data_IF_133650508724
#
_entry.id   IF_133650508724
#
_cell.length_a   1.000
_cell.length_b   1.000
_cell.length_c   1.000
_cell.angle_alpha   90.00
_cell.angle_beta   90.00
_cell.angle_gamma   90.00
#
_symmetry.space_group_name_H-M   'P 1'
#
loop_
_entity.id
_entity.type
_entity.pdbx_description
1 polymer ?
#
# COMPACT_ATOMS: atom_id res chain seq x y z
N UNK A 1 -16.15 18.78 -51.34
CA UNK A 1 -16.03 17.65 -51.82
C UNK A 1 -16.25 16.39 -51.34
N UNK A 2 -16.88 16.07 -50.25
CA UNK A 2 -18.41 14.96 -50.65
C UNK A 2 -17.55 13.42 -49.88
N UNK A 3 -18.26 13.37 -49.14
CA UNK A 3 -19.21 12.94 -48.34
C UNK A 3 -19.31 11.74 -49.04
N UNK A 4 -19.79 10.58 -47.72
CA UNK A 4 -20.33 9.41 -47.65
C UNK A 4 -19.93 8.54 -46.24
N UNK A 5 -20.72 8.83 -45.22
CA UNK A 5 -21.79 8.03 -44.77
C UNK A 5 -21.62 6.61 -44.28
N UNK A 6 -22.17 6.56 -43.26
CA UNK A 6 -22.78 5.59 -41.80
C UNK A 6 -22.59 3.97 -42.22
N UNK A 7 -22.55 3.39 -41.16
CA UNK A 7 -23.98 3.16 -40.46
C UNK A 7 -23.99 3.45 -39.06
N UNK A 8 -25.21 3.83 -38.53
CA UNK A 8 -25.63 3.87 -37.34
C UNK A 8 -25.81 2.46 -36.90
N UNK A 9 -25.43 2.59 -35.47
CA UNK A 9 -25.80 1.60 -34.15
C UNK A 9 -26.35 2.40 -33.15
N UNK A 10 -27.33 2.23 -33.16
CA UNK A 10 -28.37 3.46 -32.14
C UNK A 10 -27.83 2.68 -30.66
N UNK A 11 -27.57 3.78 -29.41
CA UNK A 11 -26.71 4.16 -28.38
C UNK A 11 -28.33 4.29 -27.99
N UNK A 12 -29.21 3.37 -27.57
CA UNK A 12 -30.51 3.76 -27.05
C UNK A 12 -29.86 3.83 -25.29
N UNK A 13 -30.33 4.62 -24.62
CA UNK A 13 -30.43 5.26 -23.29
C UNK A 13 -31.39 4.39 -22.91
N UNK A 14 -31.46 3.02 -22.10
CA UNK A 14 -32.26 1.81 -21.43
C UNK A 14 -31.49 1.47 -20.50
N UNK A 15 -31.20 1.81 -19.63
CA UNK A 15 -30.53 0.55 -18.28
C UNK A 15 -30.09 1.24 -17.13
N UNK A 16 -31.40 1.50 -16.61
CA UNK A 16 -31.15 2.38 -15.34
C UNK A 16 -32.75 1.35 -14.88
N UNK A 17 -32.73 -0.14 -14.37
CA UNK A 17 -33.24 -0.60 -13.43
C UNK A 17 -32.18 -1.86 -13.58
N UNK A 18 -32.96 -2.36 -11.84
CA UNK A 18 -32.68 -3.45 -11.38
C UNK A 18 -31.37 -4.66 -11.14
N UNK A 19 -30.24 -4.18 -10.74
CA UNK A 19 -29.36 -4.90 -10.06
C UNK A 19 -30.17 -5.39 -9.13
N UNK A 20 -30.05 -6.87 -8.92
CA UNK A 20 -30.48 -7.80 -7.61
C UNK A 20 -30.68 -9.04 -7.74
N UNK A 21 -29.21 -9.51 -7.94
CA UNK A 21 -29.61 -11.30 -7.43
C UNK A 21 -29.97 -12.41 -7.45
N UNK A 22 -29.31 -13.28 -8.81
CA UNK A 22 -29.49 -14.48 -8.61
C UNK A 22 -28.74 -15.22 -7.75
N UNK A 23 -29.85 -15.97 -6.63
CA UNK A 23 -29.42 -17.26 -6.22
C UNK A 23 -29.94 -17.55 -5.02
N UNK A 24 -30.36 -18.98 -5.36
CA UNK A 24 -31.68 -19.99 -4.60
C UNK A 24 -30.53 -20.75 -3.83
N UNK A 25 -30.19 -20.88 -2.31
CA UNK A 25 -30.03 -21.95 -1.31
C UNK A 25 -31.14 -22.39 -0.83
N UNK A 26 -31.63 -23.61 -1.05
CA UNK A 26 -33.07 -24.73 0.01
C UNK A 26 -32.70 -24.56 1.33
N UNK A 27 -33.24 -23.87 2.15
CA UNK A 27 -32.77 -24.17 3.38
C UNK A 27 -34.11 -24.73 3.85
N UNK A 28 -34.48 -26.23 3.93
CA UNK A 28 -35.62 -27.12 4.85
C UNK A 28 -36.04 -26.20 6.50
N UNK A 29 -37.13 -25.04 6.17
CA UNK A 29 -37.29 -24.77 7.43
C UNK A 29 -38.15 -25.83 8.10
N UNK A 30 -37.96 -25.96 9.23
CA UNK A 30 -38.52 -27.01 10.41
C UNK A 30 -40.03 -26.76 10.53
N UNK A 31 -41.17 -27.00 10.29
CA UNK A 31 -42.58 -27.12 10.45
C UNK A 31 -42.95 -27.08 11.87
N UNK A 32 -43.36 -25.59 12.49
CA UNK A 32 -43.65 -25.57 13.74
C UNK A 32 -45.43 -25.36 13.79
N UNK A 33 -46.08 -26.37 14.48
CA UNK A 33 -47.13 -25.98 14.73
C UNK A 33 -48.32 -24.92 15.32
N UNK A 34 -49.18 -25.63 14.41
CA UNK A 34 -50.90 -25.00 14.61
C UNK A 34 -51.43 -25.84 15.15
N UNK A 35 -52.27 -25.27 15.70
CA UNK A 35 -53.01 -26.40 16.79
C UNK A 35 -54.63 -26.59 15.95
N UNK A 36 -55.42 -27.76 15.87
CA UNK A 36 -56.30 -27.90 15.84
C UNK A 36 -57.55 -28.46 16.76
N UNK A 37 -58.04 -28.11 16.75
CA UNK A 37 -59.24 -28.96 18.34
C UNK A 37 -60.10 -29.14 17.53
N UNK A 38 -60.74 -30.62 17.64
CA UNK A 38 -62.04 -30.95 17.81
C UNK A 38 -62.21 -31.14 16.39
N UNK A 39 -62.59 -32.66 16.22
CA UNK A 39 -64.06 -33.45 16.54
C UNK A 39 -64.02 -35.27 15.59
N UNK A 40 -64.52 -35.94 16.82
CA UNK A 40 -65.49 -37.11 16.99
C UNK A 40 -64.92 -37.85 15.40
N UNK A 41 -64.84 -39.53 15.51
CA UNK A 41 -65.62 -39.85 16.40
C UNK A 41 -65.23 -41.65 16.27
N UNK A 42 -65.48 -42.48 17.03
CA UNK A 42 -65.89 -43.89 16.91
C UNK A 42 -64.89 -45.26 17.04
N UNK A 43 -65.38 -45.94 17.62
CA UNK A 43 -65.15 -47.49 17.89
C UNK A 43 -63.70 -47.59 18.70
N UNK A 44 -63.22 -48.65 19.54
CA UNK A 44 -64.56 -49.83 19.80
C UNK A 44 -64.22 -50.22 21.55
N UNK A 45 -65.35 -50.98 22.02
CA UNK A 45 -65.77 -51.08 23.21
C UNK A 45 -63.97 -51.45 23.71
N UNK A 46 -63.75 -51.99 24.81
CA UNK A 46 -63.13 -53.10 25.62
C UNK A 46 -64.17 -54.16 25.54
N UNK A 47 -63.86 -55.69 24.82
CA UNK A 47 -64.37 -57.17 24.99
C UNK A 47 -63.82 -57.49 25.81
N UNK A 48 -64.94 -57.82 27.34
CA UNK A 48 -65.20 -58.44 28.17
C UNK A 48 -65.78 -59.73 27.47
N UNK A 49 -64.88 -60.86 28.14
CA UNK A 49 -65.46 -61.65 28.60
C UNK A 49 -66.58 -63.03 27.81
N UNK A 50 -66.87 -63.65 26.87
CA UNK A 50 -67.15 -65.12 27.16
C UNK A 50 -66.53 -65.98 25.99
N UNK A 51 -66.46 -66.88 25.43
CA UNK A 51 -66.28 -67.87 25.24
C UNK A 51 -65.99 -69.31 25.46
N UNK A 52 -66.51 -70.47 26.01
CA UNK A 52 -65.85 -71.45 26.81
C UNK A 52 -65.76 -72.30 25.74
N UNK A 53 -64.41 -73.36 25.58
CA UNK A 53 -64.14 -74.31 24.68
C UNK A 53 -63.25 -75.18 26.50
N UNK A 54 -63.91 -75.89 26.96
CA UNK A 54 -62.56 -77.14 27.55
C UNK A 54 -62.51 -77.78 26.99
N UNK A 55 -61.18 -78.39 27.55
CA UNK A 55 -60.65 -79.55 27.33
C UNK A 55 -59.87 -80.70 26.44
N UNK A 56 -58.70 -80.14 26.55
CA UNK A 56 -57.91 -81.52 26.54
C UNK A 56 -56.68 -80.98 27.71
N UNK A 57 -56.11 -81.22 28.52
CA UNK A 57 -54.82 -81.46 29.02
C UNK A 57 -53.85 -82.49 28.32
N UNK A 58 -52.71 -82.26 28.28
CA UNK A 58 -51.24 -82.98 28.42
C UNK A 58 -50.32 -82.12 29.32
N UNK A 59 -50.57 -82.04 30.63
CA UNK A 59 -49.41 -82.40 31.81
C UNK A 59 -47.99 -81.81 31.13
N UNK A 60 -47.01 -81.32 31.63
CA UNK A 60 -46.89 -80.35 32.93
C UNK A 60 -45.75 -79.46 32.90
N UNK A 61 -45.97 -77.72 32.93
CA UNK A 61 -45.07 -76.60 33.06
C UNK A 61 -45.36 -76.58 34.69
N UNK A 62 -43.87 -76.62 35.31
CA UNK A 62 -43.52 -76.02 36.55
C UNK A 62 -43.54 -74.82 36.34
N UNK A 63 -44.22 -73.83 36.72
CA UNK A 63 -44.73 -72.22 37.37
C UNK A 63 -43.51 -71.32 37.00
N UNK A 64 -43.35 -70.81 36.01
CA UNK A 64 -43.09 -69.80 35.60
C UNK A 64 -43.80 -68.80 34.61
N UNK A 65 -43.44 -67.35 34.89
CA UNK A 65 -44.33 -66.67 33.36
C UNK A 65 -43.94 -66.90 32.14
N UNK A 66 -44.03 -67.15 31.17
CA UNK A 66 -44.13 -68.32 29.67
C UNK A 66 -43.00 -67.56 29.25
N UNK A 67 -42.71 -66.17 29.48
CA UNK A 67 -41.68 -65.36 28.71
C UNK A 67 -40.12 -65.22 29.70
N UNK A 68 -40.18 -66.29 30.67
CA UNK A 68 -38.88 -66.25 31.51
C UNK A 68 -38.33 -67.91 31.65
N UNK A 69 -38.93 -68.87 30.31
CA UNK A 69 -37.87 -70.17 30.50
C UNK A 69 -37.02 -69.84 29.44
N UNK A 70 -35.98 -70.35 30.27
CA UNK A 70 -34.72 -70.12 30.20
C UNK A 70 -34.20 -71.31 29.17
N UNK A 71 -34.93 -72.12 28.84
CA UNK A 71 -34.67 -73.68 27.67
C UNK A 71 -34.17 -72.68 26.60
N UNK A 72 -33.85 -71.95 25.67
CA UNK A 72 -33.37 -71.01 24.78
C UNK A 72 -32.66 -70.19 25.13
N UNK A 73 -32.17 -69.96 26.36
CA UNK A 73 -31.41 -68.66 26.82
C UNK A 73 -29.90 -68.88 26.23
N UNK A 74 -29.79 -70.08 26.44
CA UNK A 74 -28.00 -70.42 25.98
C UNK A 74 -28.10 -70.60 24.22
N UNK A 75 -28.82 -71.22 23.51
CA UNK A 75 -28.79 -70.82 21.99
C UNK A 75 -28.26 -69.24 21.63
N UNK A 76 -29.33 -68.38 22.15
CA UNK A 76 -29.53 -67.37 21.96
C UNK A 76 -28.28 -66.14 22.27
N UNK A 77 -27.78 -66.83 23.71
CA UNK A 77 -26.09 -66.25 24.04
C UNK A 77 -25.36 -66.55 22.99
N UNK A 78 -24.93 -67.98 22.95
CA UNK A 78 -24.01 -68.44 21.93
C UNK A 78 -24.29 -67.36 20.57
N UNK A 79 -25.27 -67.40 19.80
CA UNK A 79 -25.54 -66.37 18.54
C UNK A 79 -25.10 -65.23 19.15
N UNK A 80 -25.62 -64.42 20.35
CA UNK A 80 -25.22 -62.98 20.27
C UNK A 80 -23.53 -62.52 20.46
N UNK A 81 -23.06 -63.71 21.07
CA UNK A 81 -21.45 -63.48 21.70
C UNK A 81 -20.92 -63.43 19.72
N UNK A 82 -21.32 -64.98 18.77
CA UNK A 82 -20.87 -64.61 17.74
C UNK A 82 -21.05 -63.53 16.85
N UNK A 83 -22.27 -62.82 16.83
CA UNK A 83 -22.52 -61.60 15.91
C UNK A 83 -21.77 -60.51 16.89
N UNK A 84 -21.70 -60.34 18.33
CA UNK A 84 -20.82 -59.25 18.46
C UNK A 84 -19.59 -59.65 18.78
N UNK A 85 -18.48 -60.73 18.28
CA UNK A 85 -17.37 -60.97 18.28
C UNK A 85 -17.49 -60.44 16.60
N UNK A 86 -18.67 -60.66 15.65
CA UNK A 86 -18.48 -60.43 14.18
C UNK A 86 -18.12 -58.85 14.58
N UNK A 87 -19.41 -57.80 15.33
CA UNK A 87 -19.24 -56.66 14.69
C UNK A 87 -17.92 -55.88 15.38
N UNK A 88 -17.32 -56.18 16.66
CA UNK A 88 -16.03 -56.58 18.01
C UNK A 88 -15.33 -56.13 16.76
N UNK A 89 -15.04 -57.51 15.49
CA UNK A 89 -14.16 -57.32 15.00
C UNK A 89 -14.05 -56.04 14.01
N UNK A 90 -15.59 -55.52 13.21
CA UNK A 90 -15.20 -54.94 12.48
C UNK A 90 -14.76 -53.72 12.61
N UNK A 91 -15.78 -52.96 14.27
CA UNK A 91 -15.46 -51.89 15.45
C UNK A 91 -14.21 -51.87 14.87
N UNK A 92 -13.28 -52.77 15.90
CA UNK A 92 -11.73 -52.64 15.92
C UNK A 92 -11.22 -52.13 14.49
N UNK A 93 -10.97 -53.26 13.44
CA UNK A 93 -10.18 -53.25 12.44
C UNK A 93 -10.93 -51.66 11.19
N UNK A 94 -11.79 -51.39 11.39
CA UNK A 94 -12.18 -50.46 10.09
C UNK A 94 -12.76 -49.08 11.13
N UNK A 95 -13.22 -49.06 12.28
CA UNK A 95 -13.79 -47.77 12.66
C UNK A 95 -12.63 -46.84 13.11
N UNK A 96 -12.30 -48.06 14.26
CA UNK A 96 -10.83 -47.05 15.01
C UNK A 96 -10.01 -46.43 14.28
N UNK A 97 -9.34 -46.89 13.18
CA UNK A 97 -8.14 -46.41 12.36
C UNK A 97 -8.80 -45.60 11.33
N UNK A 98 -10.23 -45.86 11.27
CA UNK A 98 -10.87 -44.47 10.23
C UNK A 98 -10.87 -43.54 11.12
N UNK A 99 -11.42 -43.27 12.36
CA UNK A 99 -11.44 -42.15 13.33
C UNK A 99 -9.99 -41.66 13.50
N UNK A 100 -8.89 -42.39 13.76
CA UNK A 100 -7.19 -41.80 14.47
C UNK A 100 -7.05 -41.24 12.80
N UNK A 101 -7.10 -42.12 11.60
CA UNK A 101 -6.98 -41.24 10.27
C UNK A 101 -7.22 -39.78 10.27
N UNK A 102 -8.50 -39.67 10.26
CA UNK A 102 -9.27 -38.33 10.32
C UNK A 102 -8.26 -37.03 12.00
N UNK A 103 -8.40 -37.42 12.80
CA UNK A 103 -8.04 -37.00 14.16
C UNK A 103 -6.69 -36.53 13.35
N UNK A 104 -5.66 -37.20 12.71
CA UNK A 104 -4.14 -36.97 12.43
C UNK A 104 -4.43 -36.29 11.22
N UNK A 105 -4.95 -36.16 10.19
CA UNK A 105 -5.35 -36.03 8.90
C UNK A 105 -5.70 -34.19 9.56
N UNK A 106 -6.46 -33.88 10.42
CA UNK A 106 -6.83 -32.63 11.05
C UNK A 106 -5.60 -31.70 11.88
N UNK A 107 -5.08 -32.67 12.54
CA UNK A 107 -3.92 -32.22 13.29
C UNK A 107 -2.66 -31.87 12.59
N UNK A 108 -2.47 -32.44 11.60
CA UNK A 108 -1.45 -32.61 10.59
C UNK A 108 -2.11 -31.01 9.67
N UNK A 109 -3.05 -30.87 9.06
CA UNK A 109 -3.09 -29.55 8.72
C UNK A 109 -3.52 -28.88 9.52
N UNK A 110 -3.78 -28.69 10.66
CA UNK A 110 -4.01 -27.33 11.14
C UNK A 110 -2.16 -27.14 12.06
N UNK A 111 -1.35 -28.11 11.96
CA UNK A 111 0.38 -27.82 12.22
C UNK A 111 1.21 -27.00 10.86
N UNK A 112 0.42 -27.66 10.01
CA UNK A 112 1.20 -27.58 8.39
C UNK A 112 0.43 -25.73 8.34
N UNK A 113 -0.86 -25.46 8.26
CA UNK A 113 -0.77 -24.13 8.50
C UNK A 113 -0.73 -23.42 9.13
N UNK A 114 -0.82 -23.37 10.01
CA UNK A 114 0.12 -22.96 10.79
C UNK A 114 1.53 -22.46 10.61
N UNK A 115 2.49 -23.59 10.33
CA UNK A 115 3.69 -23.46 9.93
C UNK A 115 4.02 -22.76 8.78
N UNK A 116 2.71 -22.20 7.65
CA UNK A 116 2.43 -22.06 6.85
C UNK A 116 2.81 -20.08 7.12
N UNK A 117 1.77 -20.21 7.97
CA UNK A 117 1.05 -18.68 8.22
C UNK A 117 2.19 -18.12 9.03
N UNK A 118 3.34 -18.85 10.13
CA UNK A 118 4.51 -18.49 10.40
C UNK A 118 5.53 -17.79 9.42
N UNK A 119 5.72 -18.91 8.69
CA UNK A 119 6.64 -18.59 7.50
C UNK A 119 6.50 -17.28 6.76
N UNK A 120 5.32 -17.36 6.51
CA UNK A 120 4.89 -16.54 5.17
C UNK A 120 4.72 -15.04 6.27
N UNK A 121 4.45 -15.30 7.88
CA UNK A 121 4.59 -13.63 8.61
C UNK A 121 6.35 -13.38 8.60
N UNK A 122 7.08 -14.58 8.56
CA UNK A 122 7.94 -14.00 9.12
C UNK A 122 9.05 -13.95 7.50
N UNK A 123 8.47 -13.93 6.54
CA UNK A 123 9.32 -13.64 5.61
C UNK A 123 8.53 -12.22 5.21
N UNK A 124 7.56 -12.03 5.13
CA UNK A 124 6.72 -10.54 5.19
C UNK A 124 7.61 -9.59 5.82
N UNK A 125 8.05 -9.95 6.90
CA UNK A 125 8.63 -9.56 8.34
C UNK A 125 10.07 -8.78 7.85
N UNK A 126 10.78 -9.74 7.28
CA UNK A 126 12.25 -9.71 6.51
C UNK A 126 12.31 -8.66 5.20
N UNK A 127 11.13 -8.90 4.50
CA UNK A 127 11.07 -8.03 3.38
C UNK A 127 10.79 -7.18 3.43
N UNK A 128 9.80 -6.67 4.86
CA UNK A 128 9.41 -5.43 4.93
C UNK A 128 10.47 -4.93 5.72
N UNK A 129 11.46 -5.28 6.46
CA UNK A 129 12.19 -4.76 7.02
C UNK A 129 13.43 -4.48 5.94
N UNK A 130 14.18 -4.95 5.02
CA UNK A 130 14.21 -4.61 3.97
C UNK A 130 14.16 -3.68 2.73
N UNK A 131 12.90 -3.66 2.52
CA UNK A 131 12.00 -2.26 2.08
C UNK A 131 12.72 -1.14 2.69
N UNK A 132 12.26 -1.41 4.10
CA UNK A 132 12.72 0.07 4.68
C UNK A 132 13.70 0.32 5.07
N UNK A 133 14.94 -0.64 4.89
CA UNK A 133 16.18 -0.08 5.56
C UNK A 133 16.89 0.28 3.69
N UNK A 134 16.34 -0.13 2.74
CA UNK A 134 16.62 0.20 1.09
C UNK A 134 16.35 1.64 1.14
N UNK A 135 14.59 1.84 1.52
CA UNK A 135 14.29 3.60 1.51
C UNK A 135 14.93 4.44 2.54
N UNK A 136 15.21 4.04 3.49
CA UNK A 136 16.32 4.65 4.53
C UNK A 136 17.83 4.92 3.77
N UNK A 137 18.15 4.14 3.10
CA UNK A 137 19.88 4.39 2.16
C UNK A 137 19.62 5.18 1.12
N UNK A 138 18.40 4.24 0.27
CA UNK A 138 18.09 5.73 -0.51
C UNK A 138 17.77 7.22 -0.34
N UNK A 139 17.02 7.30 0.77
CA UNK A 139 16.94 8.94 1.38
C UNK A 139 18.35 9.35 1.67
N UNK A 140 18.90 8.60 2.26
CA UNK A 140 20.31 9.38 2.72
C UNK A 140 21.31 9.47 1.75
N UNK A 141 21.28 9.03 0.54
CA UNK A 141 22.19 8.79 -0.32
C UNK A 141 21.41 10.51 -1.65
N UNK A 142 20.16 10.23 -1.63
CA UNK A 142 19.95 11.20 -2.34
C UNK A 142 20.18 12.35 -1.60
N UNK A 143 20.01 12.65 0.12
CA UNK A 143 20.58 13.79 1.37
C UNK A 143 22.32 14.38 0.86
N UNK A 144 22.47 12.94 0.94
CA UNK A 144 23.92 13.36 0.56
C UNK A 144 24.54 14.12 -0.98
N UNK A 145 24.02 13.24 -1.70
CA UNK A 145 23.99 13.59 -3.33
C UNK A 145 23.62 15.25 -3.47
N UNK A 146 22.66 15.63 -2.61
CA UNK A 146 21.91 16.87 -2.57
C UNK A 146 23.12 17.97 -2.04
N UNK A 147 23.42 17.61 -1.04
CA UNK A 147 24.47 18.14 -0.15
C UNK A 147 25.83 18.47 -1.02
N UNK A 148 26.41 17.78 -1.57
CA UNK A 148 27.34 17.17 -2.50
C UNK A 148 27.09 18.32 -3.61
N UNK A 149 26.10 18.56 -4.33
CA UNK A 149 25.48 19.21 -5.70
C UNK A 149 25.73 20.47 -5.25
N UNK A 150 25.40 21.07 -4.24
CA UNK A 150 25.26 21.98 -3.44
C UNK A 150 26.14 22.59 -3.15
N UNK A 151 27.13 22.08 -2.98
CA UNK A 151 28.77 22.43 -2.20
C UNK A 151 29.61 22.44 -3.52
N UNK A 152 29.41 21.78 -4.46
CA UNK A 152 30.33 21.92 -6.44
C UNK A 152 29.39 22.98 -6.33
N UNK A 153 28.04 23.43 -6.56
CA UNK A 153 27.39 24.55 -7.13
C UNK A 153 27.94 26.31 -6.43
N UNK A 154 28.35 25.69 -4.88
CA UNK A 154 28.99 27.00 -4.34
C UNK A 154 30.55 27.12 -4.61
N UNK A 155 31.15 25.96 -4.91
CA UNK A 155 32.16 26.56 -5.40
C UNK A 155 32.73 26.80 -6.58
N UNK A 156 31.84 26.65 -7.52
CA UNK A 156 31.70 27.02 -9.00
C UNK A 156 31.47 28.12 -9.11
N UNK A 157 30.31 28.61 -8.46
CA UNK A 157 29.69 29.97 -8.47
C UNK A 157 31.07 31.27 -7.80
N UNK A 158 31.97 30.46 -6.26
CA UNK A 158 32.81 31.24 -5.68
C UNK A 158 34.15 31.23 -6.78
N UNK A 159 34.27 30.18 -7.41
CA UNK A 159 35.14 30.66 -8.58
C UNK A 159 35.25 31.81 -9.59
N UNK A 160 33.96 31.52 -10.31
CA UNK A 160 33.64 32.30 -11.50
C UNK A 160 33.27 33.61 -10.38
N UNK A 161 33.00 34.18 -9.70
CA UNK A 161 33.15 35.36 -8.93
C UNK A 161 34.33 35.70 -9.00
N UNK A 162 35.11 35.20 -8.23
CA UNK A 162 36.91 35.50 -8.26
C UNK A 162 37.38 35.88 -9.74
N UNK A 163 36.94 35.26 -10.26
CA UNK A 163 37.56 35.42 -11.90
C UNK A 163 37.05 36.70 -12.29
N UNK A 164 35.37 37.11 -12.51
CA UNK A 164 34.99 37.94 -13.10
C UNK A 164 35.65 39.43 -12.09
N UNK A 165 35.74 39.10 -10.46
CA UNK A 165 36.23 40.25 -9.51
C UNK A 165 37.61 40.49 -10.39
N UNK A 166 38.30 39.74 -10.45
CA UNK A 166 39.37 40.46 -11.06
C UNK A 166 39.71 40.95 -12.24
N UNK A 167 38.86 40.83 -13.33
CA UNK A 167 38.63 41.18 -14.73
C UNK A 167 37.51 42.43 -14.66
N UNK A 168 37.12 42.86 -13.20
CA UNK A 168 36.50 43.63 -12.98
C UNK A 168 37.65 45.07 -13.02
N UNK A 169 38.35 44.54 -11.64
CA UNK A 169 39.68 45.41 -11.09
C UNK A 169 40.91 45.68 -12.24
N UNK A 170 40.82 44.60 -13.33
CA UNK A 170 41.93 45.35 -14.07
C UNK A 170 41.38 46.35 -15.08
N UNK A 171 39.51 46.13 -15.51
CA UNK A 171 38.99 47.20 -15.97
C UNK A 171 38.86 48.69 -15.64
N UNK A 172 38.90 48.45 -14.00
CA UNK A 172 38.89 50.13 -13.36
C UNK A 172 40.55 50.47 -13.20
N UNK A 173 41.05 49.80 -13.10
CA UNK A 173 42.28 50.45 -13.07
C UNK A 173 42.83 50.49 -14.85
N UNK A 174 42.58 49.75 -15.56
CA UNK A 174 42.27 50.74 -16.56
C UNK A 174 41.46 51.86 -17.18
N UNK A 175 40.60 52.01 -16.85
CA UNK A 175 39.51 53.03 -16.86
C UNK A 175 40.31 54.47 -16.20
N UNK A 176 40.77 53.83 -14.69
CA UNK A 176 41.46 54.86 -13.81
C UNK A 176 42.68 55.43 -14.32
N UNK A 177 43.45 54.98 -15.03
CA UNK A 177 44.63 55.36 -15.90
C UNK A 177 44.29 56.37 -17.18
N UNK A 178 42.81 55.73 -17.88
CA UNK A 178 42.73 56.47 -18.94
C UNK A 178 41.43 57.88 -18.36
N UNK A 179 40.99 57.82 -17.41
CA UNK A 179 40.58 59.09 -17.21
C UNK A 179 41.75 60.10 -16.27
N UNK A 180 42.54 59.59 -15.73
CA UNK A 180 43.20 60.49 -15.05
C UNK A 180 44.32 61.10 -16.27
N UNK A 181 44.56 60.40 -17.25
CA UNK A 181 45.59 60.58 -18.86
C UNK A 181 44.57 62.16 -19.28
N UNK A 182 42.62 61.64 -19.70
CA UNK A 182 42.03 62.75 -19.88
C UNK A 182 42.05 63.80 -19.08
N UNK A 183 41.87 63.81 -18.37
CA UNK A 183 42.34 65.20 -17.02
C UNK A 183 43.05 65.99 -16.75
N UNK A 184 44.44 65.13 -16.96
CA UNK A 184 46.06 66.07 -17.15
C UNK A 184 45.82 66.79 -18.54
N UNK A 185 45.48 66.40 -19.93
CA UNK A 185 45.40 66.62 -21.33
C UNK A 185 44.52 67.86 -20.89
N UNK A 186 43.28 67.52 -20.27
CA UNK A 186 42.45 68.57 -19.98
C UNK A 186 42.64 69.72 -19.24
N UNK A 187 43.69 69.81 -18.47
CA UNK A 187 44.94 70.43 -17.35
C UNK A 187 45.54 71.01 -18.15
N UNK A 188 46.50 70.10 -19.07
CA UNK A 188 47.31 70.82 -19.93
C UNK A 188 46.80 72.47 -21.13
N UNK A 189 45.47 71.88 -21.67
CA UNK A 189 44.44 72.59 -22.92
C UNK A 189 44.27 73.98 -21.27
N UNK A 190 43.78 73.99 -20.53
CA UNK A 190 42.89 74.91 -19.61
C UNK A 190 44.49 76.22 -19.28
N UNK A 191 46.07 75.08 -18.90
CA UNK A 191 46.87 76.21 -18.98
C UNK A 191 47.52 77.04 -20.21
N UNK A 192 46.91 76.25 -21.46
CA UNK A 192 47.34 77.13 -22.99
C UNK A 192 46.34 77.49 -22.80
N UNK A 193 45.27 78.02 -22.62
CA UNK A 193 44.11 78.70 -22.68
C UNK A 193 44.32 79.84 -21.76
N UNK A 194 44.91 79.60 -20.57
CA UNK A 194 45.18 80.73 -19.26
C UNK A 194 46.13 81.28 -19.87
N UNK A 195 46.99 81.27 -20.56
CA UNK A 195 48.19 82.10 -20.75
C UNK A 195 48.48 82.68 -22.08
N UNK A 196 47.44 82.14 -23.29
CA UNK A 196 46.89 83.17 -23.96
C UNK A 196 45.95 84.25 -23.62
N UNK A 197 45.34 83.90 -23.46
CA UNK A 197 44.00 85.00 -22.40
C UNK A 197 45.24 85.63 -21.78
N UNK A 198 45.91 85.54 -20.93
CA UNK A 198 46.53 86.35 -20.42
C UNK A 198 47.71 87.21 -20.73
N UNK A 199 48.00 86.90 -21.97
CA UNK A 199 49.27 87.33 -22.96
C UNK A 199 48.59 88.39 -23.55
N UNK A 200 46.91 88.07 -24.31
CA UNK A 200 46.53 89.17 -24.97
C UNK A 200 45.74 90.04 -23.38
N UNK A 201 45.47 90.05 -22.71
CA UNK A 201 44.98 91.33 -21.68
C UNK A 201 46.32 91.77 -21.06
N UNK A 202 47.41 91.42 -21.41
CA UNK A 202 48.61 92.20 -20.93
C UNK A 202 49.10 92.90 -22.21
N UNK A 203 48.76 92.68 -23.04
CA UNK A 203 49.12 93.23 -24.27
C UNK A 203 48.10 94.84 -24.61
N UNK A 204 46.83 94.68 -24.00
CA UNK A 204 45.39 95.42 -24.34
C UNK A 204 45.47 96.27 -23.22
N UNK A 205 46.34 95.74 -21.97
CA UNK A 205 46.67 97.01 -20.52
C UNK A 205 48.08 97.44 -20.87
N UNK A 206 48.78 97.37 -21.60
CA UNK A 206 49.99 97.71 -21.41
C UNK A 206 50.52 98.09 -22.63
N UNK A 207 49.83 97.94 -23.93
CA UNK A 207 50.20 98.61 -25.43
C UNK A 207 51.42 98.10 -25.84
N UNK A 208 52.12 97.09 -25.16
CA UNK A 208 53.40 96.07 -25.00
C UNK A 208 52.99 94.82 -24.93
N UNK A 209 53.83 93.90 -26.26
CA UNK A 209 53.47 92.36 -25.81
C UNK A 209 54.16 91.67 -25.14
N UNK A 210 53.68 91.31 -24.08
CA UNK A 210 54.60 90.68 -22.76
C UNK A 210 55.47 89.50 -23.17
N UNK A 211 56.70 88.84 -23.15
CA UNK A 211 57.76 87.75 -23.22
C UNK A 211 57.10 86.68 -22.93
N UNK A 212 56.94 85.84 -23.58
CA UNK A 212 56.85 84.47 -23.23
C UNK A 212 57.28 83.64 -22.18
N UNK A 213 58.93 84.24 -21.84
CA UNK A 213 59.45 83.82 -20.73
C UNK A 213 59.38 84.10 -19.50
N UNK A 214 58.94 85.37 -19.12
CA UNK A 214 58.16 86.25 -17.95
C UNK A 214 56.68 85.69 -17.77
N UNK A 215 56.09 85.13 -19.28
CA UNK A 215 54.45 84.99 -18.66
C UNK A 215 54.81 83.80 -18.02
N UNK A 216 55.48 82.64 -18.70
CA UNK A 216 55.77 80.94 -18.35
C UNK A 216 56.46 80.97 -16.68
N UNK A 217 57.11 81.74 -16.51
CA UNK A 217 57.74 81.94 -14.80
C UNK A 217 56.75 82.38 -14.47
N UNK A 218 55.61 82.93 -14.32
CA UNK A 218 54.67 83.84 -12.87
C UNK A 218 53.53 82.66 -13.28
N UNK A 219 53.15 81.91 -14.11
CA UNK A 219 52.24 80.92 -14.57
C UNK A 219 52.81 79.72 -13.30
N UNK A 220 54.18 79.97 -13.29
CA UNK A 220 54.34 78.32 -12.67
C UNK A 220 54.24 78.47 -11.27
N UNK A 221 54.61 79.67 -10.88
CA UNK A 221 54.45 80.26 -9.48
C UNK A 221 53.27 79.89 -8.78
N UNK A 222 52.35 79.71 -8.98
CA UNK A 222 51.19 79.70 -8.73
C UNK A 222 51.03 78.08 -8.48
#
# INVERSE_FOLDING_TARGET
MTAATSPEANLSADDASGASFSATPSVTTVASLVPLNNAEALAHDAHATTETVGTEVHHAEEGGLPQLNTDHWAGQIVWLVVIFAIFYLLMAKVFTPRLRNVINTRGSTIAEDLANARANRDEAEAQAKQAAAETAEAHTAARKLAAEALARSNAEVAAATAVEDEKLNKRLGEAEVRIRGQRDAAMAHVSDIASETASLLVEKLTGKAATAAALKAAIGKV
#
